data_IF_780854882915
#
_entry.id   IF_780854882915
#
_cell.length_a   1.000
_cell.length_b   1.000
_cell.length_c   1.000
_cell.angle_alpha   90.00
_cell.angle_beta   90.00
_cell.angle_gamma   90.00
#
_symmetry.space_group_name_H-M   'P 1'
#
loop_
_entity.id
_entity.type
_entity.pdbx_description
1 polymer ?
#
# COMPACT_ATOMS: atom_id res chain seq x y z
N UNK A 1 7.55 4.19 10.01
CA UNK A 1 6.42 3.12 9.07
C UNK A 1 4.79 3.04 10.14
N UNK A 2 4.79 2.74 11.60
CA UNK A 2 3.13 2.76 12.24
C UNK A 2 2.72 4.36 11.85
N UNK A 3 3.32 5.45 11.84
CA UNK A 3 2.59 6.69 11.57
C UNK A 3 2.11 6.72 10.41
N UNK A 4 2.85 6.34 9.50
CA UNK A 4 2.20 6.52 8.14
C UNK A 4 1.33 5.51 7.38
N UNK A 5 1.55 4.39 7.88
CA UNK A 5 1.07 2.57 8.00
C UNK A 5 -0.45 2.37 8.24
N UNK A 6 -0.28 3.67 9.17
CA UNK A 6 -1.20 3.21 10.58
C UNK A 6 -2.22 4.57 10.89
N UNK A 7 -1.77 4.67 11.58
CA UNK A 7 -2.05 6.41 11.86
C UNK A 7 -2.76 7.63 11.17
N UNK A 8 -2.03 7.65 9.86
CA UNK A 8 -2.07 8.44 8.88
C UNK A 8 -3.21 7.47 7.93
N UNK A 9 -4.00 8.61 7.64
CA UNK A 9 -5.32 8.62 6.63
C UNK A 9 -4.75 8.69 5.03
N UNK A 10 -5.21 7.49 4.31
CA UNK A 10 -5.01 7.24 3.00
C UNK A 10 -5.78 7.62 1.90
N UNK A 11 -4.69 8.45 1.37
CA UNK A 11 -5.82 9.14 0.46
C UNK A 11 -6.52 7.96 -0.47
N UNK A 12 -7.74 8.09 -0.43
CA UNK A 12 -8.98 7.32 -1.45
C UNK A 12 -10.28 8.51 -2.46
N UNK A 13 -9.40 8.83 -3.68
CA UNK A 13 -10.37 9.49 -4.11
C UNK A 13 -10.59 9.11 -5.37
N UNK A 14 -11.92 9.36 -5.90
CA UNK A 14 -12.26 8.72 -6.80
C UNK A 14 -12.67 10.00 -8.53
N UNK A 15 -12.35 9.52 -9.27
CA UNK A 15 -12.05 9.83 -10.20
C UNK A 15 -11.93 11.69 -10.53
N UNK A 16 -10.56 11.90 -10.03
CA UNK A 16 -9.83 13.49 -9.90
C UNK A 16 -9.55 13.22 -11.60
N UNK A 17 -9.58 14.33 -11.91
CA UNK A 17 -8.85 15.01 -13.18
C UNK A 17 -7.68 14.79 -13.31
N UNK A 18 -6.30 14.71 -13.73
CA UNK A 18 -5.55 15.23 -13.64
C UNK A 18 -5.15 16.71 -14.41
N UNK A 19 -4.16 17.06 -14.35
CA UNK A 19 -4.11 18.64 -14.92
C UNK A 19 -3.74 19.01 -16.28
N UNK A 20 -2.86 17.53 -16.48
CA UNK A 20 -1.90 17.67 -17.77
C UNK A 20 -1.03 18.33 -18.41
N UNK A 21 -0.50 18.36 -16.66
CA UNK A 21 0.88 18.89 -16.95
C UNK A 21 1.90 18.64 -17.58
N UNK A 22 3.00 19.41 -18.32
CA UNK A 22 3.87 18.09 -18.90
C UNK A 22 5.22 17.88 -18.97
N UNK A 23 5.11 17.66 -17.11
CA UNK A 23 6.04 17.13 -16.40
C UNK A 23 5.94 15.14 -16.76
N UNK A 24 6.79 14.82 -17.13
CA UNK A 24 6.70 13.55 -17.91
C UNK A 24 6.92 12.25 -16.70
N UNK A 25 6.77 12.26 -15.32
CA UNK A 25 7.37 11.64 -14.16
C UNK A 25 6.16 12.20 -13.31
N UNK A 26 4.88 12.99 -13.67
CA UNK A 26 3.99 13.01 -12.49
C UNK A 26 2.80 13.31 -12.78
N UNK A 27 1.56 13.09 -11.94
CA UNK A 27 0.45 13.29 -12.45
C UNK A 27 -0.07 14.24 -11.36
N UNK A 28 -0.86 15.48 -11.33
CA UNK A 28 -0.89 16.21 -10.63
C UNK A 28 -2.56 16.73 -10.51
N UNK A 29 -3.38 16.58 -9.48
CA UNK A 29 -4.47 16.75 -8.50
C UNK A 29 -4.88 17.94 -7.97
N UNK A 30 -5.64 18.31 -8.56
CA UNK A 30 -6.21 19.83 -7.34
C UNK A 30 -6.84 18.82 -6.44
N UNK A 31 -7.01 19.20 -4.66
CA UNK A 31 -7.92 18.50 -4.14
C UNK A 31 -8.44 19.58 -3.43
N UNK A 32 -8.71 20.73 -3.70
CA UNK A 32 -9.55 21.81 -2.71
C UNK A 32 -8.65 22.76 -2.13
N UNK A 33 -7.54 21.89 -1.04
CA UNK A 33 -6.72 22.63 -0.25
C UNK A 33 -5.64 22.42 -0.55
N UNK A 34 -4.94 21.89 -1.18
CA UNK A 34 -3.63 21.51 -1.52
C UNK A 34 -3.57 20.87 -2.82
N UNK A 35 -2.63 20.95 -3.97
CA UNK A 35 -2.42 19.58 -4.78
C UNK A 35 -1.72 18.54 -4.42
N UNK A 36 -2.21 17.38 -4.69
CA UNK A 36 -1.28 16.34 -4.61
C UNK A 36 -0.56 16.10 -6.19
N UNK A 37 0.73 15.60 -6.13
CA UNK A 37 1.55 15.26 -6.67
C UNK A 37 1.69 13.89 -6.53
N UNK A 38 1.46 13.12 -7.78
CA UNK A 38 1.56 11.11 -7.82
C UNK A 38 3.01 11.37 -9.09
N UNK A 39 4.04 11.17 -8.03
CA UNK A 39 5.02 10.59 -8.50
C UNK A 39 5.51 9.25 -9.33
N UNK A 40 6.19 9.12 -10.88
CA UNK A 40 6.49 7.51 -11.07
C UNK A 40 7.59 7.24 -11.66
N UNK A 41 8.43 6.47 -12.14
CA UNK A 41 9.63 5.99 -12.77
C UNK A 41 9.06 5.46 -13.52
N UNK A 42 7.72 5.08 -13.72
CA UNK A 42 7.33 4.14 -15.34
C UNK A 42 6.11 5.14 -16.23
N UNK A 43 7.04 5.92 -16.80
CA UNK A 43 6.81 7.39 -18.00
C UNK A 43 5.88 6.78 -18.82
N UNK A 44 5.93 5.97 -19.59
CA UNK A 44 5.12 5.27 -20.35
C UNK A 44 3.98 4.71 -19.74
N UNK A 45 3.57 4.03 -18.74
CA UNK A 45 2.29 3.97 -17.94
C UNK A 45 1.48 6.07 -17.69
N UNK A 46 2.00 6.43 -17.11
CA UNK A 46 2.12 7.83 -16.92
C UNK A 46 1.65 8.91 -18.27
N UNK A 47 1.63 8.80 -18.78
CA UNK A 47 1.88 9.00 -19.87
C UNK A 47 0.68 9.04 -20.83
N UNK A 48 0.17 7.67 -20.25
CA UNK A 48 -1.30 7.55 -20.70
C UNK A 48 -2.15 7.53 -19.61
N UNK A 49 -2.27 8.55 -18.50
CA UNK A 49 -3.16 8.90 -17.39
C UNK A 49 -3.09 10.27 -17.60
N UNK A 50 -1.94 11.28 -18.39
CA UNK A 50 -2.22 12.71 -18.31
C UNK A 50 -3.96 13.15 -19.17
N UNK A 51 -4.14 13.79 -18.28
CA UNK A 51 -5.33 14.40 -18.74
C UNK A 51 -6.79 13.45 -18.46
N UNK A 52 -6.34 12.73 -17.72
CA UNK A 52 -7.66 11.87 -17.70
C UNK A 52 -8.25 11.55 -16.35
N UNK A 53 -9.48 10.96 -16.12
CA UNK A 53 -10.06 10.54 -15.11
C UNK A 53 -9.49 9.57 -14.11
N UNK A 54 -9.01 9.72 -13.46
CA UNK A 54 -8.50 8.14 -12.36
C UNK A 54 -8.91 8.74 -11.15
N UNK A 55 -8.77 7.26 -10.25
CA UNK A 55 -8.64 6.85 -8.83
C UNK A 55 -7.34 6.87 -8.48
N UNK A 56 -7.28 7.55 -7.15
CA UNK A 56 -6.16 7.63 -6.25
C UNK A 56 -6.08 6.75 -5.24
N UNK A 57 -5.30 5.94 -4.83
CA UNK A 57 -5.64 5.60 -3.52
C UNK A 57 -3.88 5.50 -3.66
N UNK A 58 -3.74 5.57 -2.17
CA UNK A 58 -2.49 5.58 -1.33
C UNK A 58 -1.68 6.81 -0.06
N UNK A 59 -0.63 6.62 0.30
CA UNK A 59 -0.11 7.48 1.32
C UNK A 59 0.57 8.55 1.00
N UNK A 60 0.38 9.70 1.27
CA UNK A 60 1.21 10.82 1.30
C UNK A 60 1.69 11.16 2.40
N UNK A 61 2.53 12.26 1.25
CA UNK A 61 3.81 12.58 2.32
C UNK A 61 3.57 14.40 2.22
N UNK A 62 4.10 15.13 3.32
CA UNK A 62 4.30 16.74 2.89
C UNK A 62 5.60 16.96 2.08
N UNK A 63 5.30 17.55 0.60
CA UNK A 63 5.79 18.46 0.35
C UNK A 63 6.35 20.14 0.51
N UNK A 64 7.22 20.27 -0.27
CA UNK A 64 7.80 21.83 -0.11
C UNK A 64 6.48 22.40 -0.60
N UNK A 65 6.05 23.37 0.38
CA UNK A 65 5.07 24.47 0.27
C UNK A 65 3.54 23.79 0.38
N UNK A 66 2.73 24.11 -0.09
CA UNK A 66 1.46 23.60 0.19
C UNK A 66 1.05 22.26 -0.78
N UNK A 67 1.46 21.54 -0.82
CA UNK A 67 1.62 20.82 -1.86
C UNK A 67 1.62 18.91 -1.22
N UNK A 68 1.28 17.95 -1.46
CA UNK A 68 1.08 16.40 -1.04
C UNK A 68 1.76 16.05 -1.71
N UNK A 69 2.47 14.65 -1.58
CA UNK A 69 3.48 13.79 -2.40
C UNK A 69 3.14 12.80 -2.34
N UNK A 70 2.86 11.62 -3.18
CA UNK A 70 3.00 10.15 -3.25
C UNK A 70 3.14 9.43 -4.45
N UNK A 71 4.00 8.25 -3.99
CA UNK A 71 4.43 7.84 -5.25
C UNK A 71 3.27 6.47 -5.81
N UNK A 72 3.75 6.67 -6.99
CA UNK A 72 2.44 5.77 -7.74
C UNK A 72 0.86 6.35 -7.20
N UNK A 73 -0.22 4.92 -7.13
CA UNK A 73 -1.29 4.49 -6.83
C UNK A 73 -2.37 5.23 -7.65
N UNK A 74 -2.08 5.57 -8.79
CA UNK A 74 -3.11 6.02 -10.03
C UNK A 74 -3.38 4.86 -10.76
N UNK A 75 -4.99 4.95 -11.06
CA UNK A 75 -5.78 3.61 -12.18
C UNK A 75 -6.51 4.48 -12.79
N UNK A 76 -7.11 4.15 -14.26
CA UNK A 76 -8.29 4.65 -14.45
C UNK A 76 -9.55 4.16 -14.28
N UNK A 77 -10.16 5.57 -13.91
CA UNK A 77 -11.29 5.58 -13.31
C UNK A 77 -12.68 4.84 -14.66
N UNK A 78 -13.93 4.18 -13.50
CA UNK A 78 -14.88 3.90 -14.40
C UNK A 78 -14.32 2.49 -14.63
N UNK A 79 -13.05 1.74 -14.45
CA UNK A 79 -13.23 0.02 -14.49
C UNK A 79 -13.09 -0.74 -12.69
N UNK A 80 -14.28 -0.81 -12.75
CA UNK A 80 -14.65 -1.34 -12.03
C UNK A 80 -15.62 -2.69 -11.67
N UNK A 81 -15.26 -3.71 -10.72
CA UNK A 81 -15.89 -4.79 -10.37
C UNK A 81 -17.70 -4.72 -9.88
N UNK A 82 -18.51 -5.55 -10.17
CA UNK A 82 -19.74 -5.48 -9.74
C UNK A 82 -19.57 -5.28 -7.99
N UNK A 83 -19.17 -6.21 -7.46
CA UNK A 83 -18.72 -6.50 -5.91
C UNK A 83 -17.52 -6.12 -5.64
N UNK A 84 -17.17 -5.07 -4.71
CA UNK A 84 -15.45 -5.79 -3.71
C UNK A 84 -15.18 -6.90 -3.72
N UNK A 85 -13.95 -7.61 -4.30
CA UNK A 85 -13.31 -8.85 -3.79
C UNK A 85 -12.30 -9.00 -2.96
N UNK A 86 -13.00 -9.59 -2.17
CA UNK A 86 -11.81 -9.97 -0.91
C UNK A 86 -10.88 -10.56 -1.42
N UNK A 87 -9.70 -9.93 -1.14
CA UNK A 87 -8.27 -10.57 -1.83
C UNK A 87 -8.21 -11.85 -0.33
N UNK A 88 -7.57 -12.64 -0.72
CA UNK A 88 -7.31 -14.17 -0.33
C UNK A 88 -6.21 -13.88 0.31
N UNK A 89 -6.28 -14.59 1.22
CA UNK A 89 -4.22 -14.15 2.73
C UNK A 89 -4.35 -15.59 2.97
N UNK A 90 -2.56 -15.87 2.33
CA UNK A 90 -2.27 -17.30 2.97
C UNK A 90 -1.28 -16.39 3.90
N UNK A 91 -1.49 -16.79 5.48
CA UNK A 91 -0.41 -15.85 6.63
C UNK A 91 -0.37 -16.93 7.20
N UNK A 92 1.29 -17.02 7.16
CA UNK A 92 1.99 -17.62 8.34
C UNK A 92 2.67 -16.27 9.38
N UNK A 93 2.43 -17.05 10.63
CA UNK A 93 2.86 -15.95 11.67
C UNK A 93 3.43 -17.23 12.80
N UNK A 94 4.67 -16.51 12.74
CA UNK A 94 6.00 -17.64 13.65
C UNK A 94 5.65 -18.89 13.02
N UNK A 95 5.98 -19.25 11.77
CA UNK A 95 5.38 -20.79 11.01
C UNK A 95 4.55 -21.50 10.78
N UNK A 96 3.40 -20.29 12.29
CA UNK A 96 1.62 -21.53 11.54
C UNK A 96 1.11 -20.55 10.81
N UNK A 97 0.50 -21.20 9.88
CA UNK A 97 -0.55 -21.16 8.68
C UNK A 97 -1.54 -21.06 8.76
N UNK A 98 -2.68 -19.77 8.39
CA UNK A 98 -4.03 -19.65 7.85
C UNK A 98 -4.21 -18.90 7.07
N UNK A 99 -5.42 -19.20 6.33
CA UNK A 99 -5.62 -18.69 5.20
C UNK A 99 -6.93 -17.72 6.19
N UNK A 100 -7.22 -16.15 5.50
CA UNK A 100 -7.68 -14.77 5.64
C UNK A 100 -8.19 -14.51 4.37
N UNK A 101 -9.62 -14.16 4.62
CA UNK A 101 -10.23 -13.09 3.52
C UNK A 101 -11.36 -12.26 4.41
N UNK A 102 -10.94 -11.09 4.15
CA UNK A 102 -11.62 -10.14 5.04
C UNK A 102 -12.05 -8.27 3.92
N UNK A 103 -13.40 -8.07 4.26
CA UNK A 103 -13.59 -7.16 3.78
C UNK A 103 -12.31 -5.61 4.11
N UNK A 104 -11.95 -5.46 4.47
CA UNK A 104 -10.85 -4.84 4.81
C UNK A 104 -9.59 -4.75 4.18
N UNK A 105 -9.65 -5.78 3.52
CA UNK A 105 -8.55 -5.64 2.87
C UNK A 105 -9.22 -6.32 1.19
N UNK A 106 -10.19 -5.32 0.74
CA UNK A 106 -10.80 -5.86 -0.46
C UNK A 106 -10.85 -4.46 -1.34
N UNK A 107 -11.27 -4.67 -3.00
CA UNK A 107 -11.34 -3.64 -3.30
C UNK A 107 -12.43 -3.83 -4.62
N UNK A 108 -12.37 -3.30 -4.97
CA UNK A 108 -13.60 -2.82 -6.46
C UNK A 108 -13.10 -2.83 -7.68
N UNK A 109 -11.87 -2.45 -7.66
CA UNK A 109 -11.44 -1.45 -9.02
C UNK A 109 -10.86 -3.46 -9.71
N UNK A 110 -11.30 -3.30 -11.39
CA UNK A 110 -10.44 -4.30 -12.05
C UNK A 110 -9.34 -4.43 -12.03
N UNK A 111 -8.55 -3.39 -12.20
CA UNK A 111 -7.30 -2.87 -11.64
C UNK A 111 -6.82 -1.80 -11.10
N UNK A 112 -6.21 -2.97 -9.97
CA UNK A 112 -5.61 -2.27 -8.37
C UNK A 112 -4.31 -1.92 -8.57
N UNK A 113 -4.02 -1.03 -7.69
CA UNK A 113 -2.03 -0.66 -7.66
C UNK A 113 -1.86 -1.80 -6.50
N UNK A 114 -0.80 -1.92 -6.44
CA UNK A 114 -0.37 -2.84 -5.47
C UNK A 114 -0.40 -2.00 -4.11
N UNK A 115 0.05 -0.65 -3.98
CA UNK A 115 0.11 0.32 -3.45
C UNK A 115 -1.39 0.03 -2.41
N UNK A 116 -2.28 0.07 -3.09
CA UNK A 116 -3.59 -0.17 -2.94
C UNK A 116 -4.10 -1.22 -1.56
N UNK A 117 -3.55 -2.62 -1.70
CA UNK A 117 -3.47 -3.66 -1.07
C UNK A 117 -2.74 -3.65 -0.09
N UNK A 118 -1.12 -3.59 -0.37
CA UNK A 118 -0.15 -3.63 0.70
C UNK A 118 -0.55 -2.66 2.08
N UNK A 119 -1.04 -0.78 1.58
CA UNK A 119 -1.51 -0.14 2.80
C UNK A 119 -2.76 -0.97 3.43
N UNK A 120 -3.51 -1.28 2.62
CA UNK A 120 -4.89 -2.39 3.61
C UNK A 120 -4.28 -3.32 4.11
N UNK A 121 -3.34 -4.23 3.80
CA UNK A 121 -3.20 -5.47 4.65
C UNK A 121 -1.89 -4.54 5.86
N UNK A 122 -0.81 -3.98 5.80
CA UNK A 122 -0.11 -3.59 6.62
C UNK A 122 -0.89 -2.33 7.97
N UNK A 123 -2.10 -2.34 7.37
CA UNK A 123 -3.51 -1.67 8.64
C UNK A 123 -3.94 -3.17 9.26
N UNK A 124 -4.60 -3.84 8.42
CA UNK A 124 -4.67 -4.82 9.08
C UNK A 124 -4.28 -5.85 10.17
N UNK A 125 -2.83 -6.15 9.60
CA UNK A 125 -1.86 -6.55 10.14
C UNK A 125 -1.36 -5.82 11.44
N UNK A 126 -1.38 -4.51 11.77
CA UNK A 126 -1.14 -3.57 12.54
C UNK A 126 -2.33 -3.96 13.74
N UNK A 127 -3.46 -3.81 13.24
CA UNK A 127 -4.99 -3.88 13.98
C UNK A 127 -4.95 -5.43 14.98
N UNK A 128 -4.83 -6.22 13.90
CA UNK A 128 -4.90 -7.55 14.44
C UNK A 128 -3.51 -8.64 15.18
N UNK A 129 -2.36 -8.01 14.60
CA UNK A 129 -1.18 -8.67 15.21
C UNK A 129 -0.44 -7.60 15.84
N UNK A 130 -0.31 -6.22 15.81
CA UNK A 130 0.24 -5.64 16.35
C UNK A 130 2.17 -5.43 15.63
N UNK A 131 1.86 -5.65 14.16
CA UNK A 131 3.58 -5.42 13.96
C UNK A 131 4.53 -4.85 14.34
N UNK A 132 3.84 -3.71 14.53
CA UNK A 132 4.59 -1.98 14.54
C UNK A 132 4.25 -1.75 16.02
N UNK A 133 4.02 -2.63 16.64
CA UNK A 133 3.79 -2.40 18.11
C UNK A 133 2.67 -1.01 18.45
N UNK A 134 2.29 -0.55 19.79
CA UNK A 134 1.22 0.16 20.14
C UNK A 134 -0.01 0.77 19.35
N UNK A 135 -0.59 -0.66 19.04
CA UNK A 135 -1.97 -0.67 18.44
C UNK A 135 -3.18 -0.13 19.22
N UNK A 136 -2.96 0.13 20.18
CA UNK A 136 -3.92 0.74 21.41
C UNK A 136 -5.11 -0.30 21.48
N UNK A 137 -5.05 -1.47 21.07
CA UNK A 137 -6.57 -2.54 21.26
C UNK A 137 -6.21 -3.41 22.00
N UNK A 138 -5.18 -3.89 22.38
CA UNK A 138 -4.60 -5.18 23.33
C UNK A 138 -4.51 -6.24 22.29
N UNK A 139 -4.76 -6.50 20.76
CA UNK A 139 -4.57 -7.33 20.38
C UNK A 139 -3.07 -7.60 19.70
N UNK A 140 -2.56 -8.83 19.53
CA UNK A 140 -1.23 -8.97 19.35
C UNK A 140 -0.39 -8.71 20.39
N UNK A 141 -0.74 -8.90 21.75
CA UNK A 141 -0.08 -8.76 22.53
C UNK A 141 0.66 -10.17 23.09
N UNK A 142 0.18 -11.35 22.57
CA UNK A 142 0.64 -12.55 22.95
C UNK A 142 2.00 -12.50 21.98
N UNK A 143 2.35 -11.99 21.11
CA UNK A 143 3.12 -11.94 20.59
C UNK A 143 4.65 -10.86 21.60
N UNK A 144 4.36 -10.63 22.26
CA UNK A 144 5.09 -9.93 23.07
C UNK A 144 5.69 -8.66 22.27
N UNK A 145 6.80 -8.24 22.90
CA UNK A 145 7.43 -6.14 22.77
C UNK A 145 8.53 -6.25 22.32
N UNK A 146 9.69 -7.68 21.94
CA UNK A 146 10.79 -8.06 21.87
C UNK A 146 11.05 -7.35 20.68
N UNK A 147 10.72 -6.76 19.32
CA UNK A 147 11.36 -6.19 18.20
C UNK A 147 11.49 -4.42 19.02
N UNK A 148 12.45 -3.98 17.71
CA UNK A 148 12.47 -2.63 17.84
C UNK A 148 11.29 -1.55 18.15
N UNK A 149 10.41 -2.51 17.18
CA UNK A 149 8.35 -1.74 17.09
C UNK A 149 7.98 -1.70 19.10
N UNK A 150 8.55 -2.42 19.55
CA UNK A 150 7.61 -2.27 20.77
C UNK A 150 6.28 -3.62 20.44
N UNK A 151 6.84 -4.80 19.52
CA UNK A 151 6.19 -5.96 18.99
C UNK A 151 6.69 -7.10 18.69
N UNK A 152 6.07 -8.10 18.89
CA UNK A 152 6.19 -9.77 18.37
C UNK A 152 7.41 -9.99 17.15
N UNK A 153 7.20 -8.50 16.56
CA UNK A 153 7.44 -9.34 15.15
C UNK A 153 8.85 -8.01 14.24
N UNK A 154 9.89 -8.12 13.62
CA UNK A 154 10.92 -7.55 13.15
C UNK A 154 11.14 -8.21 11.85
N UNK A 155 10.65 -9.42 11.30
CA UNK A 155 10.72 -9.52 9.58
C UNK A 155 9.71 -10.30 9.20
N UNK A 156 9.28 -9.46 8.32
CA UNK A 156 8.13 -10.14 7.27
C UNK A 156 8.29 -9.96 5.86
N UNK A 157 6.97 -10.20 4.71
CA UNK A 157 6.88 -9.93 4.02
C UNK A 157 5.61 -10.44 3.58
N UNK A 158 5.19 -9.19 1.86
CA UNK A 158 4.13 -9.65 1.48
C UNK A 158 4.37 -10.22 -0.19
N UNK A 159 3.85 -11.31 -0.38
CA UNK A 159 4.40 -11.28 -1.64
C UNK A 159 2.94 -11.71 -2.38
N UNK A 160 3.07 -10.44 -3.39
CA UNK A 160 1.35 -10.59 -4.54
C UNK A 160 2.11 -12.09 -5.34
N UNK A 161 1.04 -12.75 -5.36
CA UNK A 161 0.98 -14.32 -5.79
C UNK A 161 0.55 -13.90 -7.12
N UNK A 162 0.81 -13.61 -8.43
CA UNK A 162 -0.10 -13.08 -9.57
C UNK A 162 -0.09 -14.98 -10.30
N UNK A 163 -1.83 -15.14 -11.21
CA UNK A 163 -1.42 -15.91 -11.43
C UNK A 163 -1.14 -16.41 -12.50
N UNK A 164 -1.26 -15.30 -13.81
CA UNK A 164 -0.88 -14.98 -14.88
C UNK A 164 0.91 -14.84 -15.32
N UNK A 165 1.31 -14.01 -13.76
CA UNK A 165 2.69 -13.58 -13.99
C UNK A 165 3.61 -13.63 -13.31
N UNK A 166 4.63 -12.98 -13.45
CA UNK A 166 5.77 -13.15 -12.22
C UNK A 166 4.96 -12.23 -11.02
N UNK A 167 5.45 -13.15 -9.93
CA UNK A 167 5.07 -12.55 -8.48
C UNK A 167 6.28 -11.67 -7.81
N UNK A 168 5.97 -10.68 -7.33
CA UNK A 168 6.79 -9.78 -6.57
C UNK A 168 6.10 -9.80 -5.09
N UNK A 169 7.29 -8.90 -4.76
CA UNK A 169 7.03 -8.77 -3.09
C UNK A 169 7.53 -7.32 -2.46
N UNK A 170 7.08 -7.11 -0.86
CA UNK A 170 7.83 -6.08 -0.31
C UNK A 170 8.09 -6.55 1.04
N UNK A 171 9.21 -6.09 1.80
CA UNK A 171 9.32 -6.19 3.10
C UNK A 171 8.22 -5.25 4.09
N UNK A 172 7.76 -5.63 4.95
CA UNK A 172 6.77 -5.38 5.99
C UNK A 172 7.68 -4.30 6.80
N UNK A 173 8.90 -4.27 6.84
CA UNK A 173 9.92 -3.92 7.75
C UNK A 173 10.78 -2.86 7.00
N UNK A 174 10.91 -2.58 6.04
CA UNK A 174 11.24 -1.98 4.95
C UNK A 174 11.41 -0.52 5.99
N UNK A 175 12.27 -0.24 5.96
CA UNK A 175 12.26 1.72 6.74
C UNK A 175 12.67 2.53 5.70
N UNK A 176 13.47 2.10 5.03
CA UNK A 176 14.39 3.26 3.77
C UNK A 176 15.27 3.47 4.81
N UNK A 177 15.51 5.02 4.53
CA UNK A 177 16.16 6.00 5.35
C UNK A 177 15.67 6.15 6.80
N UNK A 178 14.32 5.71 7.04
CA UNK A 178 13.14 6.43 8.21
C UNK A 178 12.79 7.15 7.87
N UNK A 179 12.43 7.84 6.57
CA UNK A 179 12.22 9.00 6.57
C UNK A 179 10.24 8.43 4.88
N UNK A 180 9.58 8.79 5.31
CA UNK A 180 8.15 8.93 4.42
C UNK A 180 8.56 8.53 2.51
N UNK A 181 9.48 10.00 2.62
CA UNK A 181 9.24 9.66 0.69
C UNK A 181 10.85 8.49 0.71
N UNK A 182 11.80 8.21 1.26
CA UNK A 182 12.51 7.03 0.99
C UNK A 182 11.88 5.84 0.89
N UNK A 183 10.93 5.47 2.18
CA UNK A 183 10.17 3.90 2.46
C UNK A 183 8.85 3.88 1.32
N UNK A 184 8.34 5.23 1.03
CA UNK A 184 7.24 4.77 0.02
C UNK A 184 7.38 4.52 -1.80
N UNK A 185 8.93 5.08 -1.50
CA UNK A 185 9.26 4.93 -2.85
C UNK A 185 9.07 3.56 -3.59
N UNK A 186 9.08 2.64 -2.90
CA UNK A 186 8.60 0.76 -3.19
C UNK A 186 7.62 1.12 -4.27
N UNK A 187 7.19 1.97 -3.98
CA UNK A 187 5.26 2.54 -4.85
C UNK A 187 5.68 3.36 -6.33
N UNK A 188 6.53 3.91 -6.59
CA UNK A 188 7.04 4.65 -7.96
C UNK A 188 7.13 4.02 -9.02
N UNK A 189 6.59 2.51 -9.22
CA UNK A 189 6.39 2.01 -10.15
C UNK A 189 5.38 1.79 -10.44
N UNK A 190 4.79 2.29 -9.99
CA UNK A 190 2.83 2.68 -9.99
C UNK A 190 2.51 0.99 -10.22
N UNK A 191 2.67 0.24 -10.09
CA UNK A 191 2.72 -1.17 -10.45
C UNK A 191 0.84 -1.70 -9.92
N UNK A 192 0.10 -2.08 -11.37
CA UNK A 192 -0.91 -2.23 -11.26
C UNK A 192 -1.54 -3.71 -11.73
N UNK A 193 -2.41 -4.64 -10.86
CA UNK A 193 -2.37 -5.97 -11.35
C UNK A 193 -3.90 -6.22 -11.24
N UNK A 194 -4.44 -7.60 -11.79
CA UNK A 194 -5.72 -7.39 -12.53
C UNK A 194 -6.50 -8.06 -11.05
N UNK A 195 -7.66 -7.11 -10.67
CA UNK A 195 -7.50 -7.76 -8.94
C UNK A 195 -8.55 -9.07 -9.29
N UNK A 196 -8.81 -9.78 -9.97
CA UNK A 196 -9.73 -11.12 -10.18
C UNK A 196 -8.25 -12.36 -10.10
N UNK A 197 -7.34 -11.61 -10.24
CA UNK A 197 -6.17 -12.81 -10.66
C UNK A 197 -5.13 -13.01 -9.95
N UNK A 198 -5.26 -12.77 -8.44
CA UNK A 198 -4.23 -12.84 -7.65
C UNK A 198 -4.56 -12.91 -6.40
N UNK A 199 -3.57 -13.57 -5.34
CA UNK A 199 -3.66 -13.28 -3.62
C UNK A 199 -2.59 -13.37 -3.40
N UNK A 200 -2.33 -13.11 -1.65
CA UNK A 200 -1.33 -12.46 -1.40
C UNK A 200 -0.85 -13.75 0.10
N UNK A 201 0.51 -14.25 0.03
CA UNK A 201 1.13 -14.88 0.70
C UNK A 201 1.85 -14.23 1.53
N UNK A 202 1.70 -13.63 2.87
CA UNK A 202 2.51 -12.71 4.00
C UNK A 202 3.04 -13.46 4.85
N UNK A 203 4.17 -13.77 5.48
CA UNK A 203 4.65 -14.30 6.31
C UNK A 203 5.28 -12.80 7.25
N UNK A 204 4.77 -13.07 9.05
CA UNK A 204 5.37 -11.97 9.89
C UNK A 204 6.19 -13.00 10.90
N UNK A 205 7.47 -12.85 11.29
CA UNK A 205 8.69 -13.63 11.89
C UNK A 205 9.18 -12.80 13.28
N UNK A 206 9.46 -13.08 14.08
CA UNK A 206 10.69 -12.36 14.65
C UNK A 206 12.26 -13.34 14.53
N UNK A 207 13.26 -12.64 14.84
CA UNK A 207 14.54 -12.89 14.12
C UNK A 207 15.77 -12.72 15.25
N UNK A 208 16.08 -13.10 16.23
CA UNK A 208 17.44 -12.20 16.90
C UNK A 208 18.16 -11.73 16.08
N UNK A 209 18.46 -10.50 16.18
CA UNK A 209 19.72 -10.04 15.91
C UNK A 209 21.21 -10.58 16.18
N UNK A 210 21.66 -11.40 15.16
CA UNK A 210 23.24 -12.01 15.96
C UNK A 210 23.94 -10.82 16.03
#
# INVERSE_FOLDING_TARGET
LKKFLYKHDSIDSKGLIDKNLPSANQLEFSTGINDLISESNNWDEISKFKGKKLDIFGIDYNGPCKSKYMYGGATLSGQYLNSARKIPINLWVNGKHKTISTDKISTNKKLVTAQEIDVKLRRYLQEEYNIYGHNSTGKGKEYGYKSKFYSGFNKGKVLFHLNDEKSFSYDLFYTGDGVPVSFLKIYEDNKIIESEKFHLDVEISYVDSN
#
